data_IF_889605594876
#
_entry.id   IF_889605594876
#
_cell.length_a   1.000
_cell.length_b   1.000
_cell.length_c   1.000
_cell.angle_alpha   90.00
_cell.angle_beta   90.00
_cell.angle_gamma   90.00
#
_symmetry.space_group_name_H-M   'P 1'
#
loop_
_entity.id
_entity.type
_entity.pdbx_description
1 polymer ?
#
# COMPACT_ATOMS: atom_id res chain seq x y z
N UNK A 1 14.09 -3.39 13.92
CA UNK A 1 13.01 -2.43 14.48
C UNK A 1 13.88 -0.84 15.16
N UNK A 2 13.77 -1.68 16.33
CA UNK A 2 14.49 -1.02 17.33
C UNK A 2 16.03 -0.18 17.40
N UNK A 3 16.83 -1.20 16.02
CA UNK A 3 17.86 -0.20 15.35
C UNK A 3 17.70 0.89 14.43
N UNK A 4 16.63 0.48 13.63
CA UNK A 4 16.39 1.63 12.93
C UNK A 4 15.66 2.44 13.40
N UNK A 5 15.06 2.52 14.23
CA UNK A 5 14.59 3.98 15.32
C UNK A 5 15.35 4.11 16.27
N UNK A 6 16.43 3.51 16.81
CA UNK A 6 17.78 4.48 17.73
C UNK A 6 18.66 5.28 16.72
N UNK A 7 18.55 4.73 15.37
CA UNK A 7 19.02 5.91 14.06
C UNK A 7 17.98 6.86 13.65
N UNK A 8 17.17 6.90 13.97
CA UNK A 8 16.22 8.49 13.64
C UNK A 8 15.68 7.38 12.14
N UNK A 9 15.88 6.37 12.36
CA UNK A 9 14.87 5.88 10.74
C UNK A 9 13.72 5.60 10.70
N UNK A 10 12.60 5.31 9.69
CA UNK A 10 11.51 4.72 9.82
C UNK A 10 11.25 3.88 9.01
N UNK A 11 10.31 2.75 9.70
CA UNK A 11 10.04 1.58 9.25
C UNK A 11 9.31 1.24 8.42
N UNK A 12 9.14 0.74 7.17
CA UNK A 12 7.64 0.27 6.28
C UNK A 12 8.26 -1.28 6.43
N UNK A 13 6.69 -2.00 7.02
CA UNK A 13 6.82 -3.31 7.35
C UNK A 13 6.18 -3.90 5.88
N UNK A 14 6.24 -4.81 4.42
CA UNK A 14 5.12 -5.22 3.81
C UNK A 14 4.74 -6.38 4.11
N UNK A 15 3.64 -6.46 3.85
CA UNK A 15 3.12 -7.89 3.85
C UNK A 15 2.24 -8.22 2.50
N UNK A 16 1.86 -9.35 2.44
CA UNK A 16 1.43 -10.01 0.81
C UNK A 16 0.17 -10.37 1.13
N UNK A 17 -0.51 -11.18 2.89
CA UNK A 17 -1.29 -11.71 3.23
C UNK A 17 -1.96 -10.88 4.37
N UNK A 18 -3.60 -12.24 4.91
CA UNK A 18 -3.65 -11.57 5.65
C UNK A 18 -3.13 -11.78 7.14
N UNK A 19 -2.66 -13.08 7.33
CA UNK A 19 -1.27 -13.58 7.80
C UNK A 19 -0.31 -12.69 8.21
N UNK A 20 0.39 -12.14 7.31
CA UNK A 20 1.53 -11.51 7.48
C UNK A 20 0.79 -10.14 7.92
N UNK A 21 -0.40 -9.55 7.33
CA UNK A 21 -0.43 -8.63 8.16
C UNK A 21 -1.34 -8.23 9.43
N UNK A 22 -1.64 -9.46 9.90
CA UNK A 22 -2.11 -9.87 11.53
C UNK A 22 -0.91 -9.68 12.53
N UNK A 23 0.69 -10.73 11.87
CA UNK A 23 1.87 -10.40 12.36
C UNK A 23 2.20 -9.19 12.77
N UNK A 24 2.36 -8.13 11.57
CA UNK A 24 2.74 -6.71 11.30
C UNK A 24 2.12 -6.02 12.24
N UNK A 25 0.65 -6.00 12.98
CA UNK A 25 -0.03 -5.05 13.38
C UNK A 25 0.51 -5.38 15.15
N UNK A 26 1.29 -6.42 15.16
CA UNK A 26 2.29 -6.37 16.27
C UNK A 26 3.88 -6.53 16.87
N UNK A 27 4.24 -5.86 15.44
CA UNK A 27 5.23 -5.45 15.45
C UNK A 27 5.21 -3.73 15.30
N UNK A 28 6.72 -2.93 15.91
CA UNK A 28 6.36 -1.54 15.75
C UNK A 28 7.04 -1.05 14.93
N UNK A 29 6.30 -1.36 13.79
CA UNK A 29 6.67 -0.35 12.13
C UNK A 29 5.87 1.09 12.41
N UNK A 30 6.41 1.90 11.90
CA UNK A 30 5.84 2.90 11.11
C UNK A 30 4.77 3.16 10.28
N UNK A 31 5.09 2.21 8.80
CA UNK A 31 3.72 2.24 7.95
C UNK A 31 4.09 0.41 7.99
N UNK A 32 2.51 0.01 7.56
CA UNK A 32 2.27 -0.93 7.11
C UNK A 32 1.82 -1.09 5.56
N UNK A 33 2.70 -1.63 4.68
CA UNK A 33 2.39 -1.78 3.86
C UNK A 33 2.05 -2.88 2.72
N UNK A 34 0.99 -2.67 1.80
CA UNK A 34 0.18 -4.29 1.87
C UNK A 34 0.37 -4.37 0.08
N UNK A 35 1.46 -5.33 -0.14
CA UNK A 35 1.60 -5.09 -1.53
C UNK A 35 0.49 -6.09 -2.45
N UNK A 36 0.08 -5.31 -3.92
CA UNK A 36 -0.56 -6.03 -4.50
C UNK A 36 -0.66 -6.94 -5.39
N UNK A 37 1.25 -7.43 -5.56
CA UNK A 37 2.10 -7.51 -6.43
C UNK A 37 2.05 -9.23 -5.65
N UNK A 38 1.76 -10.28 -6.26
CA UNK A 38 2.07 -11.83 -5.83
C UNK A 38 3.89 -12.01 -6.49
N UNK A 39 4.59 -12.23 -5.30
CA UNK A 39 6.32 -12.10 -5.41
C UNK A 39 6.58 -13.04 -6.35
N UNK A 40 5.91 -14.85 -6.52
CA UNK A 40 5.33 -15.83 -7.22
C UNK A 40 5.47 -15.52 -8.61
N UNK A 41 4.80 -15.29 -8.95
CA UNK A 41 3.25 -14.49 -10.27
C UNK A 41 3.68 -13.54 -11.00
N UNK A 42 3.78 -12.69 -10.28
CA UNK A 42 4.11 -11.06 -10.64
C UNK A 42 2.62 -11.09 -11.34
N UNK A 43 1.51 -11.54 -10.63
CA UNK A 43 0.24 -10.69 -10.74
C UNK A 43 -0.19 -10.18 -10.02
N UNK A 44 -0.67 -8.71 -10.27
CA UNK A 44 -1.30 -7.86 -9.32
C UNK A 44 -2.26 -7.87 -9.33
N UNK A 45 -3.20 -7.70 -7.91
CA UNK A 45 -4.61 -7.24 -7.79
C UNK A 45 -4.74 -6.37 -6.90
N UNK A 46 -5.87 -5.96 -7.04
CA UNK A 46 -6.43 -4.12 -5.61
C UNK A 46 -6.87 -5.33 -4.44
N UNK A 47 -7.42 -6.11 -5.54
CA UNK A 47 -8.32 -7.80 -4.17
C UNK A 47 -7.21 -7.69 -2.79
N UNK A 48 -6.11 -8.32 -3.21
CA UNK A 48 -5.43 -8.20 -2.24
C UNK A 48 -5.45 -7.30 -0.73
N UNK A 49 -5.64 -5.96 -1.25
CA UNK A 49 -5.43 -5.11 -0.25
C UNK A 49 -7.08 -5.31 0.70
N UNK A 50 -8.11 -5.40 -0.58
CA UNK A 50 -9.17 -5.46 0.06
C UNK A 50 -9.75 -6.84 1.13
N UNK A 51 -8.93 -7.60 0.63
CA UNK A 51 -9.54 -8.74 1.28
C UNK A 51 -8.45 -9.08 2.60
N UNK A 52 -7.62 -8.19 2.94
CA UNK A 52 -6.37 -8.23 4.00
C UNK A 52 -7.42 -7.23 5.11
N UNK A 53 -7.68 -6.19 4.40
CA UNK A 53 -8.42 -5.08 5.32
C UNK A 53 -9.70 -5.19 5.59
N UNK A 54 -10.27 -6.40 5.12
CA UNK A 54 -11.69 -6.58 5.39
C UNK A 54 -11.90 -7.16 6.24
N UNK A 55 -13.47 -6.21 7.75
CA UNK A 55 -13.49 -6.35 8.67
C UNK A 55 -12.27 -6.42 9.78
N UNK A 56 -11.48 -5.85 8.92
CA UNK A 56 -9.84 -5.29 10.15
C UNK A 56 -9.61 -4.46 10.91
N UNK A 57 -9.92 -4.07 12.30
CA UNK A 57 -9.59 -2.65 12.82
C UNK A 57 -7.79 -2.59 13.29
N UNK A 58 -7.88 -1.30 12.53
CA UNK A 58 -6.26 -1.24 12.27
C UNK A 58 -6.07 0.55 12.36
N UNK A 59 -6.83 1.49 13.12
CA UNK A 59 -6.84 2.45 13.40
C UNK A 59 -5.50 3.34 14.13
N UNK A 60 -4.80 2.47 14.95
CA UNK A 60 -3.58 3.23 15.12
C UNK A 60 -2.31 2.56 14.18
N UNK A 61 -2.48 2.23 13.30
CA UNK A 61 -1.74 2.30 12.11
C UNK A 61 -1.93 2.68 11.01
N UNK A 62 -0.31 3.47 10.24
CA UNK A 62 -0.46 3.32 8.86
C UNK A 62 -0.36 2.70 7.58
N UNK A 63 -1.35 2.44 7.20
CA UNK A 63 -1.56 1.23 6.34
C UNK A 63 -1.55 2.08 4.54
N UNK A 64 -0.61 1.31 3.78
CA UNK A 64 -0.31 1.82 2.20
C UNK A 64 -0.74 0.84 1.86
N UNK A 65 -1.29 1.22 0.32
CA UNK A 65 -1.45 -0.18 -0.71
C UNK A 65 -0.30 0.44 -1.59
N UNK A 66 0.14 -0.87 -2.08
CA UNK A 66 1.39 -0.66 -3.05
C UNK A 66 1.00 -1.80 -4.17
N UNK A 67 1.45 -1.10 -5.93
CA UNK A 67 1.67 -1.75 -6.70
C UNK A 67 0.12 -1.75 -6.70
N UNK A 68 0.03 -1.69 -8.60
CA UNK A 68 -1.41 -2.07 -9.18
C UNK A 68 -2.52 -0.61 -9.24
N UNK A 69 -2.30 -0.07 -8.76
CA UNK A 69 -2.67 1.55 -8.83
C UNK A 69 -2.49 2.16 -9.88
N UNK A 70 -3.79 2.41 -10.91
CA UNK A 70 -3.11 2.85 -12.35
C UNK A 70 -4.19 3.97 -12.29
N UNK A 71 -4.97 4.40 -11.43
CA UNK A 71 -6.27 5.44 -12.09
C UNK A 71 -6.71 6.21 -10.20
N UNK A 72 -7.03 7.32 -10.44
CA UNK A 72 -8.25 7.72 -9.55
C UNK A 72 -9.40 7.05 -8.99
N UNK A 73 -9.85 5.99 -9.81
CA UNK A 73 -10.65 5.30 -9.59
C UNK A 73 -10.45 4.00 -8.67
N UNK A 74 -9.06 3.54 -8.88
CA UNK A 74 -8.29 2.31 -7.66
C UNK A 74 -8.36 3.52 -6.45
N UNK A 75 -7.99 4.30 -6.90
CA UNK A 75 -7.42 5.37 -4.91
C UNK A 75 -8.63 5.50 -4.23
N UNK A 76 -9.93 6.30 -5.10
CA UNK A 76 -10.86 6.08 -4.36
C UNK A 76 -11.38 4.95 -4.06
N UNK A 77 -11.58 3.69 -4.99
CA UNK A 77 -12.00 2.47 -4.13
C UNK A 77 -11.35 1.92 -2.82
N UNK A 78 -10.31 2.28 -2.79
CA UNK A 78 -8.98 1.56 -1.70
C UNK A 78 -9.35 2.50 -0.54
N UNK A 79 -9.53 3.74 -1.02
CA UNK A 79 -9.85 4.25 0.29
C UNK A 79 -10.89 4.16 1.35
N UNK A 80 -12.36 3.33 0.55
CA UNK A 80 -13.14 2.59 1.10
C UNK A 80 -12.53 2.19 2.37
N UNK A 81 -11.73 1.55 2.00
CA UNK A 81 -11.08 0.53 2.96
C UNK A 81 -10.13 0.75 4.20
N UNK A 82 -10.12 2.33 3.97
CA UNK A 82 -9.64 3.13 5.59
C UNK A 82 -7.51 2.62 5.39
N UNK A 83 -7.45 2.70 3.55
CA UNK A 83 -5.70 2.88 3.46
C UNK A 83 -5.47 4.26 3.70
N UNK A 84 -4.32 4.49 4.02
CA UNK A 84 -3.95 6.20 4.60
C UNK A 84 -2.69 6.45 3.43
N UNK A 85 -2.31 5.83 2.85
CA UNK A 85 -1.52 6.34 1.48
C UNK A 85 -1.27 5.23 -0.04
N UNK A 86 -0.52 5.45 -0.84
CA UNK A 86 -0.26 4.37 -1.66
C UNK A 86 1.20 5.04 -2.41
N UNK A 87 1.98 3.35 -2.32
CA UNK A 87 3.16 3.95 -3.22
C UNK A 87 2.42 3.21 -4.49
N UNK A 88 3.09 4.28 -5.60
CA UNK A 88 2.54 4.36 -6.79
C UNK A 88 4.03 4.76 -7.80
N UNK A 89 4.41 3.59 -8.70
CA UNK A 89 5.46 3.49 -9.23
C UNK A 89 5.44 3.36 -11.25
N UNK A 90 4.86 1.84 -11.35
CA UNK A 90 4.75 1.51 -12.51
C UNK A 90 3.75 2.25 -13.73
N UNK A 91 2.67 2.68 -12.92
CA UNK A 91 2.05 3.39 -14.09
C UNK A 91 2.46 4.85 -14.32
N UNK A 92 2.85 5.32 -13.31
CA UNK A 92 3.81 6.76 -13.58
C UNK A 92 5.27 6.55 -14.55
N UNK A 93 5.60 5.86 -14.38
CA UNK A 93 6.96 5.14 -14.88
C UNK A 93 6.58 5.02 -16.30
N UNK A 94 5.70 4.34 -16.50
CA UNK A 94 5.39 3.79 -17.87
C UNK A 94 4.57 4.37 -18.80
N UNK A 95 3.95 5.72 -18.23
CA UNK A 95 3.11 6.81 -18.62
C UNK A 95 3.62 7.75 -20.00
N UNK A 96 3.48 7.90 -20.44
CA UNK A 96 4.01 8.50 -21.88
C UNK A 96 4.09 10.24 -21.47
N UNK A 97 3.52 10.41 -20.27
CA UNK A 97 3.52 11.62 -19.85
C UNK A 97 3.45 11.60 -18.16
N UNK A 98 4.09 12.06 -17.62
CA UNK A 98 4.42 11.78 -16.08
C UNK A 98 3.77 13.09 -15.33
N UNK A 99 3.13 13.83 -15.57
CA UNK A 99 2.80 15.26 -15.27
C UNK A 99 1.00 14.63 -15.31
N UNK A 100 0.78 14.73 -16.18
CA UNK A 100 -0.58 14.10 -17.07
C UNK A 100 -1.07 13.18 -16.35
N UNK A 101 -0.38 12.09 -15.90
CA UNK A 101 -0.26 11.10 -15.38
C UNK A 101 -0.58 11.28 -13.74
N UNK A 102 0.14 11.79 -13.11
CA UNK A 102 -0.04 12.55 -11.90
C UNK A 102 -0.95 13.25 -11.60
N UNK A 103 -1.16 14.06 -12.40
CA UNK A 103 -2.82 14.66 -12.79
C UNK A 103 -4.07 13.50 -12.17
N UNK A 104 -3.59 12.44 -13.31
CA UNK A 104 -5.24 12.00 -13.17
C UNK A 104 -5.12 11.15 -11.89
N UNK A 105 -4.38 10.46 -11.69
CA UNK A 105 -4.33 9.62 -10.22
C UNK A 105 -4.83 11.03 -8.78
N UNK A 106 -4.42 11.84 -9.40
CA UNK A 106 -5.12 12.94 -8.18
C UNK A 106 -6.11 13.45 -8.11
N UNK A 107 -6.41 13.56 -9.50
CA UNK A 107 -7.84 13.67 -10.27
C UNK A 107 -7.71 15.78 -10.40
N UNK A 108 -6.95 15.72 -10.93
CA UNK A 108 -6.67 17.79 -11.04
C UNK A 108 -6.47 17.47 -12.96
#
# INVERSE_FOLDING_TARGET
>A
IDYAHNNNLEVILECHNKDEFNEALTIDADIIGINNRDLKTFNTSLNTTKKILENQKHANKCIISESGIESYSDIQDLLNYNVNGFLIGSSIMSSNNIETKLKELINK
#
